data_IF_406954750097
#
_entry.id   IF_406954750097
#
_cell.length_a   1.000
_cell.length_b   1.000
_cell.length_c   1.000
_cell.angle_alpha   90.00
_cell.angle_beta   90.00
_cell.angle_gamma   90.00
#
_symmetry.space_group_name_H-M   'P 1'
#
loop_
_entity.id
_entity.type
_entity.pdbx_description
1 polymer ?
#
# COMPACT_ATOMS: atom_id res chain seq x y z
N UNK A 1 -5.07 -5.60 30.90
CA UNK A 1 -4.66 -6.74 29.84
C UNK A 1 -3.40 -6.71 29.71
N UNK A 2 -2.64 -6.85 30.44
CA UNK A 2 -1.05 -7.12 29.93
C UNK A 2 -1.37 -8.27 28.51
N UNK A 3 -1.14 -7.90 27.48
CA UNK A 3 -0.55 -8.90 26.40
C UNK A 3 -0.86 -8.80 24.83
N UNK A 4 -1.90 -7.14 24.46
CA UNK A 4 -1.64 -6.86 23.47
C UNK A 4 -1.12 -6.11 22.72
N UNK A 5 0.37 -6.27 22.68
CA UNK A 5 1.04 -5.26 22.44
C UNK A 5 1.69 -4.74 20.79
N UNK A 6 1.24 -5.89 20.05
CA UNK A 6 1.81 -5.64 18.59
C UNK A 6 0.83 -5.86 17.86
N UNK A 7 0.25 -4.33 17.23
CA UNK A 7 -1.23 -4.44 16.55
C UNK A 7 -0.80 -4.44 15.27
N UNK A 8 -1.62 -5.10 14.34
CA UNK A 8 -1.28 -5.26 12.66
C UNK A 8 -2.62 -4.70 12.18
N UNK A 9 -2.36 -3.45 10.73
CA UNK A 9 -3.64 -3.18 9.97
C UNK A 9 -3.20 -3.31 8.86
N UNK A 10 -4.58 -3.97 8.47
CA UNK A 10 -4.02 -4.19 6.28
C UNK A 10 -4.57 -2.70 5.88
N UNK A 11 -4.23 -1.96 4.84
CA UNK A 11 -4.60 -1.08 4.20
C UNK A 11 -4.50 -1.11 2.90
N UNK A 12 -5.14 -0.21 1.77
CA UNK A 12 -5.01 0.31 0.15
C UNK A 12 -3.56 1.32 0.12
N UNK A 13 -3.72 1.93 1.98
CA UNK A 13 -2.52 3.09 1.50
C UNK A 13 -2.52 4.27 1.08
N UNK A 14 -4.38 4.44 0.62
CA UNK A 14 -4.39 5.92 -0.21
C UNK A 14 -4.76 6.76 1.02
N UNK A 15 -4.97 6.31 2.28
CA UNK A 15 -5.38 7.46 3.47
C UNK A 15 -4.36 7.72 4.56
N UNK A 16 -3.15 6.98 4.10
CA UNK A 16 -2.17 7.08 5.56
C UNK A 16 -1.21 8.40 5.67
N UNK A 17 -1.82 9.42 4.23
CA UNK A 17 -0.81 10.44 4.63
C UNK A 17 -1.59 11.14 5.56
N UNK A 18 -3.16 11.16 6.02
CA UNK A 18 -4.32 11.73 6.93
C UNK A 18 -3.67 11.22 8.26
N UNK A 19 -3.85 9.71 8.00
CA UNK A 19 -3.75 9.53 9.48
C UNK A 19 -2.83 8.24 10.30
N UNK A 20 -1.68 8.40 9.33
CA UNK A 20 -0.59 7.56 10.24
C UNK A 20 -0.13 7.91 11.24
N UNK A 21 -0.01 9.18 11.32
CA UNK A 21 0.22 10.19 12.89
C UNK A 21 -0.72 9.22 13.83
N UNK A 22 -1.50 9.13 13.88
CA UNK A 22 -2.81 9.25 15.05
C UNK A 22 -2.94 7.84 15.20
N UNK A 23 -2.82 7.06 13.84
CA UNK A 23 -2.39 5.45 14.09
C UNK A 23 -1.26 4.81 14.94
N UNK A 24 -0.01 5.35 14.70
CA UNK A 24 1.28 5.23 15.00
C UNK A 24 1.06 5.86 17.08
N UNK A 25 0.13 6.94 17.10
CA UNK A 25 -0.13 7.36 18.68
C UNK A 25 -0.80 7.05 19.28
N UNK A 26 -1.94 6.42 18.41
CA UNK A 26 -2.99 4.78 19.25
C UNK A 26 -2.46 3.35 19.17
N UNK A 27 -1.02 3.55 19.07
CA UNK A 27 -0.25 2.44 19.35
C UNK A 27 -0.43 0.97 18.40
N UNK A 28 -0.64 1.79 17.16
CA UNK A 28 -0.26 0.67 15.98
C UNK A 28 1.20 0.89 15.45
N UNK A 29 1.82 -0.31 15.21
CA UNK A 29 2.95 -0.26 14.81
C UNK A 29 3.30 -1.51 13.67
N UNK A 30 2.23 -1.79 13.32
CA UNK A 30 2.91 -2.73 11.67
C UNK A 30 1.76 -2.53 10.73
N UNK A 31 2.16 -2.21 9.93
CA UNK A 31 1.18 -1.94 8.60
C UNK A 31 1.11 -3.41 7.73
N UNK A 32 0.13 -3.57 6.97
CA UNK A 32 0.56 -4.68 5.69
C UNK A 32 -0.53 -3.72 4.44
N UNK A 33 0.09 -3.03 3.72
CA UNK A 33 -0.18 -2.27 2.53
C UNK A 33 -0.63 -3.30 1.05
N UNK A 34 -2.07 -3.35 0.92
CA UNK A 34 -2.27 -4.24 -0.33
C UNK A 34 -2.33 -3.22 -1.72
N UNK A 35 -1.33 -3.20 -2.34
CA UNK A 35 -1.02 -2.90 -3.70
C UNK A 35 -1.00 -3.22 -5.15
N UNK A 36 -2.00 -3.54 -5.92
CA UNK A 36 -2.31 -4.37 -6.75
C UNK A 36 -1.58 -4.21 -7.96
N UNK A 37 -1.30 -2.84 -8.05
CA UNK A 37 0.36 -2.91 -9.12
C UNK A 37 1.08 -1.84 -8.75
N UNK A 38 2.15 -1.90 -9.53
CA UNK A 38 3.49 -1.10 -9.13
C UNK A 38 3.21 0.06 -10.85
N UNK A 39 2.64 -0.37 -11.71
CA UNK A 39 2.57 0.25 -12.69
C UNK A 39 1.08 1.14 -12.86
N UNK A 40 1.73 2.44 -12.80
CA UNK A 40 0.40 3.67 -12.91
C UNK A 40 -0.89 3.17 -13.72
N UNK A 41 -0.26 3.01 -14.99
CA UNK A 41 -1.61 2.78 -15.68
C UNK A 41 -2.08 2.01 -15.89
N UNK A 42 -1.89 0.41 -15.19
CA UNK A 42 -2.53 -0.86 -14.62
C UNK A 42 -3.04 -0.64 -13.80
N UNK A 43 -2.44 0.03 -12.61
CA UNK A 43 -3.36 0.62 -11.03
C UNK A 43 -4.38 1.39 -11.29
N UNK A 44 -4.45 2.29 -12.29
CA UNK A 44 -5.84 2.93 -12.57
C UNK A 44 -6.75 2.39 -13.62
N UNK A 45 -6.27 0.99 -13.93
CA UNK A 45 -7.71 0.26 -14.79
C UNK A 45 -7.89 -0.95 -13.82
N UNK A 46 -6.82 -1.30 -12.74
CA UNK A 46 -7.50 -2.15 -12.07
C UNK A 46 -8.63 -1.50 -11.00
N UNK A 47 -7.77 -0.36 -10.55
CA UNK A 47 -8.16 0.55 -9.67
C UNK A 47 -9.24 1.53 -10.05
N UNK A 48 -10.79 1.65 -9.84
CA UNK A 48 -11.73 2.18 -10.43
C UNK A 48 -11.22 3.44 -10.37
N UNK A 49 -10.80 4.07 -9.11
CA UNK A 49 -10.57 5.49 -8.73
C UNK A 49 -9.29 5.76 -8.00
N UNK A 50 -8.21 4.86 -7.99
CA UNK A 50 -6.98 4.81 -7.27
C UNK A 50 -5.86 5.34 -8.11
N UNK A 51 -5.53 5.96 -7.43
CA UNK A 51 -4.19 6.93 -7.58
C UNK A 51 -2.47 6.18 -7.11
N UNK A 52 -1.78 5.58 -7.93
CA UNK A 52 -0.65 5.02 -6.96
C UNK A 52 0.21 5.97 -6.27
N UNK A 53 0.20 7.75 -6.72
CA UNK A 53 0.92 8.47 -6.34
C UNK A 53 0.86 8.88 -5.25
N UNK A 54 -1.04 8.47 -4.58
CA UNK A 54 -1.47 9.18 -3.05
C UNK A 54 -0.98 7.97 -2.48
N UNK A 55 -1.14 6.60 -2.68
CA UNK A 55 -0.65 4.86 -2.02
C UNK A 55 0.75 5.43 -1.71
N UNK A 56 1.80 5.64 -2.77
CA UNK A 56 3.23 5.86 -2.53
C UNK A 56 3.47 6.97 -1.50
N UNK A 57 2.75 8.25 -1.86
CA UNK A 57 2.54 9.25 0.25
C UNK A 57 1.98 8.86 1.35
N UNK A 58 0.75 8.00 0.99
CA UNK A 58 1.09 7.41 2.60
C UNK A 58 1.99 6.64 2.85
N UNK A 59 2.40 5.87 2.05
CA UNK A 59 3.66 5.12 2.34
C UNK A 59 4.65 5.71 2.66
N UNK A 60 5.12 7.08 2.47
CA UNK A 60 6.20 7.79 3.01
C UNK A 60 5.72 8.47 4.24
N UNK A 61 4.13 8.74 4.70
CA UNK A 61 3.71 9.64 5.71
C UNK A 61 3.49 8.43 6.67
N UNK A 62 3.53 7.19 6.64
CA UNK A 62 3.93 6.02 7.20
C UNK A 62 5.12 6.00 8.01
N UNK A 63 6.30 5.98 7.24
CA UNK A 63 8.19 6.07 7.69
C UNK A 63 7.71 7.00 8.20
N UNK A 64 7.32 8.54 7.62
CA UNK A 64 7.63 9.79 8.99
C UNK A 64 6.97 9.54 10.04
N UNK A 65 5.78 9.15 10.40
CA UNK A 65 4.57 8.44 11.29
C UNK A 65 5.73 7.57 12.34
N UNK A 66 6.69 6.80 12.11
CA UNK A 66 7.27 6.08 13.11
C UNK A 66 7.13 4.47 12.74
N UNK A 67 6.35 3.88 11.67
CA UNK A 67 6.50 2.25 11.20
C UNK A 67 7.74 2.42 10.56
N UNK A 68 8.08 1.73 11.34
CA UNK A 68 9.85 0.53 11.18
C UNK A 68 8.72 -0.99 10.12
N UNK A 69 7.74 -1.56 10.04
CA UNK A 69 7.73 -2.39 9.83
C UNK A 69 6.10 -2.84 9.05
N UNK A 70 6.68 -1.97 7.56
CA UNK A 70 5.76 -2.16 6.80
C UNK A 70 5.53 -3.09 5.56
N UNK A 71 4.62 -4.24 5.26
CA UNK A 71 4.89 -5.30 4.25
C UNK A 71 3.76 -4.81 3.13
N UNK A 72 4.63 -4.58 1.88
CA UNK A 72 3.59 -4.36 1.03
C UNK A 72 3.32 -5.96 0.38
N UNK A 73 2.11 -6.23 -0.05
CA UNK A 73 1.62 -7.25 -1.08
C UNK A 73 0.85 -6.26 -1.99
N UNK A 74 2.23 -6.83 -3.58
CA UNK A 74 2.11 -5.96 -4.70
C UNK A 74 1.99 -7.58 -5.81
N UNK A 75 1.03 -7.09 -6.67
CA UNK A 75 0.85 -8.27 -7.56
C UNK A 75 1.74 -7.80 -8.85
N UNK A 76 3.20 -8.41 -8.80
CA UNK A 76 3.76 -8.38 -10.04
C UNK A 76 3.03 -8.93 -11.46
N UNK A 77 2.50 -8.29 -11.96
CA UNK A 77 2.06 -8.94 -13.36
C UNK A 77 3.18 -8.61 -14.27
N UNK A 78 4.06 -9.19 -14.25
CA UNK A 78 4.89 -9.00 -15.76
C UNK A 78 4.01 -9.01 -16.86
N UNK A 79 4.07 -8.01 -17.78
CA UNK A 79 3.51 -7.95 -18.85
C UNK A 79 3.89 -9.05 -19.66
N UNK A 80 2.85 -9.77 -20.26
CA UNK A 80 3.33 -10.80 -21.26
C UNK A 80 2.51 -9.99 -22.02
N UNK A 81 3.44 -9.48 -23.28
CA UNK A 81 3.20 -8.76 -24.48
C UNK A 81 2.95 -9.95 -25.66
N UNK A 82 1.67 -10.41 -25.39
CA UNK A 82 1.47 -11.22 -26.69
C UNK A 82 1.63 -10.52 -27.96
N UNK A 83 2.55 -10.63 -28.37
CA UNK A 83 2.58 -10.28 -30.11
C UNK A 83 1.71 -11.09 -30.75
N UNK A 84 0.61 -10.99 -31.25
CA UNK A 84 0.05 -10.93 -32.30
C UNK A 84 1.27 -11.35 -33.30
N UNK A 85 1.45 -12.77 -33.72
CA UNK A 85 2.02 -13.29 -34.55
C UNK A 85 0.73 -13.80 -35.70
N UNK A 86 0.43 -12.84 -36.82
CA UNK A 86 -0.85 -12.77 -37.43
C UNK A 86 0.37 -12.83 -38.94
N UNK A 87 0.60 -14.21 -38.98
CA UNK A 87 0.76 -14.80 -40.71
C UNK A 87 0.59 -16.52 -40.22
#
# INVERSE_FOLDING_TARGET
>A
MPGLNDFTMTTNGASLRKHAKQLYAGGLRRLNISLDSLDAQRFKQLTRTGDLAKVIDGIHAAQEAGFKRIKLNAVILKAVTMTKSST
#
